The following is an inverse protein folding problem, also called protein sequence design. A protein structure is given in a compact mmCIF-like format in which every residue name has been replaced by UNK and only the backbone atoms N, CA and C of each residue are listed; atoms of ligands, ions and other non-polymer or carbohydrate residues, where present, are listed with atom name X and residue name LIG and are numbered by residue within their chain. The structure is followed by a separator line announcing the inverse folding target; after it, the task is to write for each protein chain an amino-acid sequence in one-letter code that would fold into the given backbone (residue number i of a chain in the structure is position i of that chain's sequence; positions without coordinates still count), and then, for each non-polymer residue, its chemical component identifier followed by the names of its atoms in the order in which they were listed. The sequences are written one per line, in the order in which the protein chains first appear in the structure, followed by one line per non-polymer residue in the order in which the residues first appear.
data_IF_781777498900
#
_entry.id   IF_781777498900
#
_cell.length_a   1.000
_cell.length_b   1.000
_cell.length_c   1.000
_cell.angle_alpha   90.00
_cell.angle_beta   90.00
_cell.angle_gamma   90.00
#
_symmetry.space_group_name_H-M   'P 1'
#
loop_
_entity.id
_entity.type
_entity.pdbx_description
1 polymer ?
#
# COMPACT_ATOMS: atom_id res chain seq x y z
N UNK A 1 -25.01 20.69 4.36
CA UNK A 1 -24.27 21.89 5.24
C UNK A 1 -25.41 21.60 6.17
N UNK A 2 -24.37 22.40 7.23
CA UNK A 2 -25.20 22.86 8.78
C UNK A 2 -24.59 24.93 8.67
N UNK A 3 -25.71 25.25 8.41
CA UNK A 3 -25.53 26.58 8.74
C UNK A 3 -25.35 27.21 9.82
N UNK A 4 -24.20 27.35 10.19
CA UNK A 4 -24.08 27.75 11.96
C UNK A 4 -23.94 29.23 11.48
N UNK A 5 -24.80 30.21 12.33
CA UNK A 5 -25.33 31.52 12.38
C UNK A 5 -23.82 32.38 11.94
N UNK A 6 -24.40 32.98 10.63
CA UNK A 6 -23.33 34.59 10.33
C UNK A 6 -21.53 34.07 10.19
N UNK A 7 -21.06 32.82 10.48
CA UNK A 7 -19.29 32.68 10.27
C UNK A 7 -19.62 32.68 8.63
N UNK A 8 -18.65 33.45 7.73
CA UNK A 8 -18.36 33.17 6.80
C UNK A 8 -17.35 31.73 6.44
N UNK A 9 -17.61 30.88 6.03
CA UNK A 9 -16.48 30.08 5.91
C UNK A 9 -15.15 29.70 5.16
N UNK A 10 -14.28 30.39 4.97
CA UNK A 10 -13.19 30.15 3.72
C UNK A 10 -12.82 29.19 3.59
N UNK A 11 -12.83 29.01 2.49
CA UNK A 11 -12.00 27.25 2.17
C UNK A 11 -10.86 27.64 1.61
N UNK A 12 -9.53 27.03 2.20
CA UNK A 12 -8.22 26.87 1.75
C UNK A 12 -8.51 26.07 0.57
N UNK A 13 -7.99 26.10 -0.61
CA UNK A 13 -7.95 26.36 -1.75
C UNK A 13 -6.75 25.84 -2.63
N UNK A 14 -5.44 26.01 -1.40
CA UNK A 14 -4.17 25.86 -1.97
C UNK A 14 -3.22 24.74 -1.07
N UNK A 15 -2.78 24.42 -1.70
CA UNK A 15 -1.82 22.75 -1.18
C UNK A 15 -0.36 23.29 -1.71
N UNK A 16 0.49 23.49 -0.59
CA UNK A 16 1.71 23.12 -0.74
C UNK A 16 2.52 21.63 -0.79
N UNK A 17 1.73 20.28 -0.69
CA UNK A 17 2.20 19.40 -0.20
C UNK A 17 2.01 18.61 -1.67
N UNK A 18 1.32 18.09 -2.19
CA UNK A 18 0.69 17.54 -3.21
C UNK A 18 1.36 17.89 -4.49
N UNK A 19 2.15 16.92 -5.29
CA UNK A 19 2.56 17.26 -6.64
C UNK A 19 1.74 16.94 -7.14
N UNK A 20 1.91 16.65 -9.16
CA UNK A 20 0.88 16.65 -9.69
C UNK A 20 0.45 15.27 -10.00
N UNK A 21 0.24 14.23 -10.37
CA UNK A 21 -1.43 13.95 -10.63
C UNK A 21 -2.22 14.32 -9.42
N UNK A 22 -1.35 14.07 -7.78
CA UNK A 22 -1.97 14.04 -6.86
C UNK A 22 -2.91 15.01 -6.67
N UNK A 23 -2.62 16.29 -6.46
CA UNK A 23 -3.42 17.43 -6.48
C UNK A 23 -4.65 17.68 -7.05
N UNK A 24 -4.72 16.53 -8.44
CA UNK A 24 -5.71 16.63 -9.37
C UNK A 24 -6.44 15.96 -8.73
N UNK A 25 -6.03 14.54 -8.46
CA UNK A 25 -6.92 13.82 -8.09
C UNK A 25 -7.69 14.24 -6.80
N UNK A 26 -6.97 14.17 -6.04
CA UNK A 26 -6.95 15.13 -4.76
C UNK A 26 -8.74 15.92 -4.81
N UNK A 27 -8.28 17.07 -5.65
CA UNK A 27 -9.27 18.28 -6.15
C UNK A 27 -10.59 17.61 -6.47
N UNK A 28 -10.38 17.04 -7.90
CA UNK A 28 -11.47 15.96 -8.15
C UNK A 28 -12.32 15.24 -7.35
N UNK A 29 -12.02 14.72 -6.73
CA UNK A 29 -12.61 13.19 -5.94
C UNK A 29 -13.18 14.07 -4.10
N UNK A 30 -12.62 14.91 -3.75
CA UNK A 30 -12.69 15.24 -2.63
C UNK A 30 -13.26 17.04 -2.33
N UNK A 31 -12.80 17.63 -3.00
CA UNK A 31 -12.68 19.15 -3.21
C UNK A 31 -13.18 20.00 -4.15
N UNK A 32 -14.21 19.25 -5.13
CA UNK A 32 -14.84 19.74 -6.24
C UNK A 32 -14.02 20.27 -7.54
N UNK A 33 -12.62 20.06 -7.81
CA UNK A 33 -12.12 20.86 -8.27
C UNK A 33 -11.37 21.91 -8.15
N UNK A 34 -11.72 22.23 -6.58
CA UNK A 34 -11.45 23.60 -6.21
C UNK A 34 -10.05 23.67 -5.78
N UNK A 35 -9.30 22.45 -5.62
CA UNK A 35 -7.95 22.28 -4.96
C UNK A 35 -6.48 22.65 -6.31
N UNK A 36 -5.42 23.77 -5.52
CA UNK A 36 -4.67 23.68 -6.42
C UNK A 36 -3.30 23.80 -5.68
N UNK A 37 -2.38 23.40 -6.60
CA UNK A 37 -0.49 23.51 -6.43
C UNK A 37 -0.35 24.70 -6.84
N UNK A 38 0.62 25.41 -6.28
CA UNK A 38 2.10 26.22 -7.05
C UNK A 38 2.75 25.36 -8.03
N UNK A 39 3.40 25.62 -9.01
CA UNK A 39 3.85 25.02 -10.12
C UNK A 39 5.27 24.44 -9.92
N UNK A 40 6.03 25.09 -8.91
CA UNK A 40 7.01 24.09 -8.38
C UNK A 40 6.81 22.77 -7.40
N UNK A 41 6.06 23.23 -6.93
CA UNK A 41 5.07 21.93 -6.10
C UNK A 41 4.61 20.71 -6.82
N UNK A 42 3.71 21.44 -7.85
CA UNK A 42 3.29 20.17 -9.12
C UNK A 42 4.35 19.46 -9.70
N UNK A 43 5.35 19.88 -9.58
CA UNK A 43 6.57 19.90 -10.49
C UNK A 43 7.63 19.02 -9.73
N UNK A 44 7.32 18.36 -8.60
CA UNK A 44 8.06 17.67 -7.24
C UNK A 44 7.76 16.55 -7.78
N UNK A 45 9.55 15.61 -7.78
CA UNK A 45 9.76 14.69 -8.44
C UNK A 45 10.58 13.96 -7.24
N UNK A 46 10.43 12.97 -7.49
CA UNK A 46 11.73 11.98 -7.07
C UNK A 46 13.16 11.62 -7.77
N UNK A 47 13.93 11.78 -7.06
CA UNK A 47 15.62 11.60 -7.83
C UNK A 47 16.30 10.17 -7.16
N UNK A 48 16.05 8.75 -8.40
CA UNK A 48 16.32 7.66 -7.91
C UNK A 48 18.11 8.00 -8.57
N UNK A 49 18.74 7.16 -7.75
CA UNK A 49 20.46 6.52 -8.18
C UNK A 49 20.05 5.54 -9.54
N UNK A 50 20.73 5.89 -10.51
CA UNK A 50 20.83 5.05 -11.61
C UNK A 50 20.91 3.38 -11.38
N UNK A 51 19.56 2.43 -11.29
CA UNK A 51 20.10 0.94 -11.45
C UNK A 51 19.12 0.33 -12.01
N UNK A 52 19.40 -0.67 -12.31
CA UNK A 52 18.54 -1.92 -13.38
C UNK A 52 17.41 -2.22 -12.31
N UNK A 53 16.00 -1.25 -12.53
CA UNK A 53 14.77 -2.14 -12.02
C UNK A 53 14.11 -3.06 -12.82
N UNK A 54 13.86 -4.13 -13.08
CA UNK A 54 13.05 -5.07 -14.36
C UNK A 54 11.68 -4.77 -13.62
N UNK A 55 10.99 -5.43 -14.96
CA UNK A 55 9.09 -5.44 -14.72
C UNK A 55 8.40 -4.96 -13.78
N UNK A 56 7.38 -5.51 -13.13
CA UNK A 56 6.13 -4.44 -13.11
C UNK A 56 6.55 -2.79 -11.62
N UNK A 57 7.82 -3.65 -10.69
CA UNK A 57 8.15 -2.88 -9.93
C UNK A 57 9.03 -1.93 -10.30
N UNK A 58 9.51 -1.33 -11.57
CA UNK A 58 10.08 -0.58 -11.59
C UNK A 58 9.11 0.30 -12.56
N UNK A 59 8.10 -0.01 -13.00
CA UNK A 59 6.86 0.99 -13.13
C UNK A 59 6.27 1.47 -11.91
N UNK A 60 6.32 1.02 -11.42
CA UNK A 60 5.51 1.62 -9.62
C UNK A 60 6.72 2.91 -8.98
N UNK A 61 8.09 2.29 -8.84
CA UNK A 61 8.91 2.98 -8.11
C UNK A 61 9.06 4.19 -9.62
N UNK A 62 9.14 4.07 -10.83
CA UNK A 62 9.42 5.20 -11.39
C UNK A 62 9.02 6.66 -10.92
N UNK A 63 10.17 7.22 -10.96
CA UNK A 63 9.63 9.00 -10.87
C UNK A 63 8.90 9.50 -11.26
N UNK A 64 8.85 9.75 -12.56
CA UNK A 64 7.48 10.30 -13.59
C UNK A 64 5.98 9.84 -13.14
N UNK A 65 6.58 8.75 -12.60
CA UNK A 65 4.67 7.70 -12.28
C UNK A 65 4.36 8.27 -10.61
N UNK A 66 4.10 9.36 -10.37
CA UNK A 66 3.90 10.10 -9.07
C UNK A 66 3.06 9.81 -8.16
N UNK A 67 1.73 8.76 -8.82
CA UNK A 67 0.68 8.20 -8.60
C UNK A 67 0.53 7.27 -9.06
N UNK A 68 0.62 5.82 -8.19
CA UNK A 68 0.25 4.56 -9.04
C UNK A 68 -0.67 4.12 -8.18
N UNK A 69 -1.46 3.03 -9.20
CA UNK A 69 -2.11 1.41 -7.95
C UNK A 69 -1.13 0.25 -8.68
N UNK A 70 -1.20 -0.18 -7.49
CA UNK A 70 -0.43 -2.05 -6.97
C UNK A 70 -1.68 -2.62 -7.09
N UNK A 71 -2.21 -3.63 -8.23
CA UNK A 71 -3.13 -4.58 -8.03
C UNK A 71 -2.12 -5.55 -7.64
N UNK A 72 -2.16 -6.35 -6.87
CA UNK A 72 -1.67 -7.72 -5.57
C UNK A 72 -2.50 -8.95 -6.23
N UNK A 73 -2.36 -9.65 -6.31
CA UNK A 73 -3.58 -11.09 -6.24
C UNK A 73 -3.19 -11.71 -4.86
N UNK A 74 -4.00 -11.41 -3.93
CA UNK A 74 -4.12 -12.00 -2.84
C UNK A 74 -5.58 -11.76 -1.85
N UNK A 75 -5.75 -13.02 -0.92
CA UNK A 75 -6.99 -12.88 0.19
C UNK A 75 -6.92 -11.81 1.57
N UNK A 76 -7.38 -11.19 2.00
CA UNK A 76 -7.21 -11.11 3.00
C UNK A 76 -7.97 -12.27 3.99
N UNK A 77 -6.97 -12.13 5.26
CA UNK A 77 -6.87 -12.90 6.23
C UNK A 77 -8.14 -12.18 7.50
N UNK A 78 -9.08 -12.65 7.60
CA UNK A 78 -9.37 -12.19 9.52
C UNK A 78 -8.82 -12.85 10.42
N UNK A 79 -8.42 -12.14 10.89
CA UNK A 79 -8.21 -11.57 12.70
C UNK A 79 -8.57 -11.44 13.58
N UNK A 80 -9.88 -12.10 13.96
CA UNK A 80 -10.87 -11.26 15.20
C UNK A 80 -11.73 -10.67 14.08
N UNK A 81 -11.92 -9.19 14.73
CA UNK A 81 -12.88 -8.24 13.71
C UNK A 81 -11.64 -7.43 13.40
N UNK A 82 -10.56 -8.44 12.46
CA UNK A 82 -10.01 -6.99 11.95
C UNK A 82 -9.46 -7.70 10.97
N UNK A 83 -8.71 -7.59 10.08
CA UNK A 83 -7.63 -8.03 8.62
C UNK A 83 -6.48 -7.46 8.23
N UNK A 84 -6.05 -8.26 7.86
CA UNK A 84 -4.30 -8.86 7.08
C UNK A 84 -4.27 -9.33 6.07
N UNK A 85 -3.09 -9.34 5.41
CA UNK A 85 -3.21 -9.30 3.71
C UNK A 85 -1.40 -9.70 3.36
N UNK A 86 -1.08 -11.12 3.85
CA UNK A 86 0.06 -11.48 3.75
C UNK A 86 0.93 -10.86 1.97
N UNK A 87 0.14 -10.78 0.91
CA UNK A 87 0.91 -10.68 -0.48
C UNK A 87 1.00 -9.12 -0.44
N UNK A 88 -0.08 -8.31 -0.13
CA UNK A 88 0.27 -6.83 0.15
C UNK A 88 1.20 -6.39 0.77
N UNK A 89 1.27 -7.22 1.77
CA UNK A 89 3.04 -7.10 2.67
C UNK A 89 4.41 -7.14 1.90
N UNK A 90 4.35 -8.60 1.67
CA UNK A 90 5.65 -9.02 0.65
C UNK A 90 6.04 -7.85 -0.57
N UNK A 91 4.68 -7.60 -1.61
CA UNK A 91 4.83 -6.65 -2.63
C UNK A 91 5.46 -4.95 -1.76
N UNK A 92 4.78 -4.69 -0.87
CA UNK A 92 5.39 -3.54 0.06
C UNK A 92 6.92 -3.50 0.37
N UNK A 93 7.25 -4.61 0.79
CA UNK A 93 8.41 -4.95 1.27
C UNK A 93 9.92 -5.06 -0.02
N UNK A 94 9.29 -5.32 -1.07
CA UNK A 94 9.48 -5.73 -2.49
C UNK A 94 9.73 -4.23 -2.55
N UNK A 95 8.86 -3.11 -2.67
CA UNK A 95 8.68 -1.74 -3.60
C UNK A 95 9.61 -1.51 -2.37
N UNK A 96 9.21 -1.41 -0.73
CA UNK A 96 10.85 0.21 0.12
C UNK A 96 12.11 -0.63 -0.12
N UNK A 97 11.92 -2.12 -0.01
CA UNK A 97 13.89 -2.77 -0.93
C UNK A 97 13.82 -1.79 -2.31
N UNK A 98 13.46 -2.03 -3.14
CA UNK A 98 13.82 -0.91 -4.60
C UNK A 98 14.22 0.08 -4.22
N UNK A 99 12.88 1.03 -3.58
CA UNK A 99 13.36 2.15 -2.94
C UNK A 99 15.12 2.10 -2.60
N UNK A 100 15.17 1.96 -1.10
CA UNK A 100 16.44 1.83 -0.76
C UNK A 100 17.52 1.32 -1.63
N UNK A 101 17.69 0.18 -2.22
CA UNK A 101 18.34 0.00 -3.09
C UNK A 101 19.08 1.21 -4.72
N UNK A 102 18.11 1.93 -4.48
CA UNK A 102 17.96 3.11 -5.44
C UNK A 102 18.22 4.48 -4.63
N UNK A 103 19.00 4.50 -3.58
CA UNK A 103 19.65 5.73 -2.94
C UNK A 103 18.63 6.44 -1.70
N UNK A 104 17.53 6.05 -1.62
CA UNK A 104 16.32 6.81 -1.20
C UNK A 104 16.54 6.48 -0.04
N UNK A 105 16.74 7.09 0.92
CA UNK A 105 16.58 6.59 2.75
C UNK A 105 15.58 6.34 3.21
N UNK A 106 15.86 5.75 4.46
CA UNK A 106 14.48 4.75 4.74
C UNK A 106 13.61 6.02 5.30
N UNK A 107 14.08 7.19 5.87
CA UNK A 107 13.14 8.00 7.00
C UNK A 107 12.28 8.79 5.88
N UNK A 108 12.37 8.75 4.42
CA UNK A 108 11.76 9.14 3.37
C UNK A 108 10.94 8.62 2.18
N UNK A 109 10.03 7.40 3.58
CA UNK A 109 9.45 6.67 2.97
C UNK A 109 8.46 5.72 4.51
N UNK A 110 7.40 6.32 4.18
CA UNK A 110 6.16 5.88 5.14
C UNK A 110 5.07 4.84 4.76
N UNK A 111 4.95 3.96 5.35
CA UNK A 111 3.69 3.12 4.79
C UNK A 111 2.72 3.16 6.04
N UNK A 112 1.16 3.02 5.25
CA UNK A 112 0.22 3.17 6.09
C UNK A 112 -0.63 2.16 5.72
N UNK A 113 -1.46 1.20 7.23
CA UNK A 113 -2.64 0.85 6.56
C UNK A 113 -3.90 0.86 7.46
N UNK A 114 -4.89 0.44 7.21
CA UNK A 114 -6.31 0.45 8.08
C UNK A 114 -6.32 -0.04 8.80
N UNK A 115 -5.46 -1.45 8.81
CA UNK A 115 -6.12 -2.69 10.01
C UNK A 115 -4.45 -2.76 10.93
N UNK A 116 -4.74 -3.04 12.22
CA UNK A 116 -3.94 -3.61 12.95
C UNK A 116 -2.47 -4.57 12.66
N UNK A 117 -3.32 -5.68 12.57
CA UNK A 117 -2.63 -7.28 12.05
C UNK A 117 -1.95 -6.80 10.99
N UNK A 118 -2.34 -5.83 9.78
CA UNK A 118 -1.45 -5.91 8.80
C UNK A 118 -0.67 -4.62 9.07
N UNK A 119 -0.38 -3.64 10.08
CA UNK A 119 0.64 -2.92 10.33
C UNK A 119 1.70 -4.10 10.90
N UNK A 120 1.34 -5.06 11.73
CA UNK A 120 2.05 -5.88 12.59
C UNK A 120 2.96 -6.81 11.14
N UNK A 121 2.16 -7.36 10.36
CA UNK A 121 2.81 -8.04 9.33
C UNK A 121 3.58 -7.05 8.40
N UNK A 122 3.37 -5.81 7.68
CA UNK A 122 4.12 -5.51 7.35
C UNK A 122 5.53 -5.12 8.10
N UNK A 123 5.42 -4.58 9.36
CA UNK A 123 6.67 -4.02 10.15
C UNK A 123 7.61 -4.83 10.46
N UNK A 124 7.08 -6.67 10.26
CA UNK A 124 7.58 -7.82 10.55
C UNK A 124 8.27 -8.32 9.10
N UNK A 125 8.01 -7.71 8.18
CA UNK A 125 8.69 -7.98 6.69
C UNK A 125 9.64 -6.93 6.28
N UNK A 126 9.17 -5.77 6.87
CA UNK A 126 10.20 -4.18 6.96
C UNK A 126 11.35 -4.59 7.92
N UNK A 127 11.06 -5.69 8.81
CA UNK A 127 11.98 -5.76 10.07
C UNK A 127 13.54 -5.38 9.45
N UNK A 128 14.64 -4.52 10.12
CA UNK A 128 16.14 -4.41 9.57
C UNK A 128 16.13 -3.42 8.89
N UNK A 129 14.71 -2.73 7.61
CA UNK A 129 15.06 -2.11 6.93
C UNK A 129 15.39 -0.24 6.92
N UNK A 130 14.68 -0.21 8.31
CA UNK A 130 14.81 1.27 8.70
C UNK A 130 13.18 1.75 8.37
N UNK A 131 12.80 1.24 7.31
CA UNK A 131 11.45 1.76 6.97
C UNK A 131 10.18 0.98 7.62
N UNK A 132 9.69 1.87 8.60
CA UNK A 132 8.22 2.09 9.45
C UNK A 132 6.72 1.92 8.68
N UNK A 133 5.52 1.09 9.06
CA UNK A 133 4.28 1.02 8.88
C UNK A 133 3.80 1.53 9.82
N UNK A 134 2.57 2.10 9.61
CA UNK A 134 1.56 2.51 10.98
C UNK A 134 0.01 3.28 10.52
N UNK A 135 -0.74 2.93 11.02
CA UNK A 135 -2.38 3.00 10.73
C UNK A 135 -2.21 4.45 10.28
N UNK A 136 -3.02 4.37 9.13
CA UNK A 136 -3.78 5.90 8.74
C UNK A 136 -4.02 7.14 9.80
N UNK A 137 -4.47 6.43 10.56
CA UNK A 137 -5.20 7.56 11.89
C UNK A 137 -3.64 8.52 12.84
N UNK A 138 -2.88 7.03 12.59
CA UNK A 138 -1.51 7.88 13.41
C UNK A 138 -0.55 8.54 12.32
N UNK A 139 -1.34 8.87 10.78
CA UNK A 139 -0.64 9.80 9.98
C UNK A 139 -1.01 11.05 9.78
N UNK A 140 -1.99 11.46 10.67
CA UNK A 140 -2.88 12.10 10.71
C UNK A 140 -1.92 13.09 11.01
N UNK A 141 -1.79 14.71 10.18
CA UNK A 141 -0.72 15.88 10.25
C UNK A 141 0.69 15.46 9.80
N UNK A 142 1.17 14.16 9.33
CA UNK A 142 2.18 13.59 9.12
C UNK A 142 2.41 13.67 7.84
N UNK A 143 3.38 13.49 6.80
CA UNK A 143 3.81 13.56 5.37
C UNK A 143 4.91 13.40 5.41
N UNK A 144 5.20 12.50 4.35
CA UNK A 144 6.04 12.25 3.88
C UNK A 144 6.47 12.13 1.79
N UNK A 145 7.98 11.89 1.92
CA UNK A 145 8.31 12.12 0.53
C UNK A 145 7.47 10.84 -0.44
N UNK A 146 7.90 9.73 0.20
CA UNK A 146 6.90 8.54 -0.41
C UNK A 146 5.98 7.77 0.41
N UNK A 147 4.75 7.76 0.11
CA UNK A 147 3.72 7.13 1.13
C UNK A 147 3.45 5.97 0.13
N UNK A 148 3.40 4.86 1.22
CA UNK A 148 2.76 3.37 0.27
C UNK A 148 1.77 3.15 1.08
N UNK A 149 0.71 3.16 0.87
CA UNK A 149 -1.00 2.73 1.14
C UNK A 149 -1.48 1.22 1.30
N UNK A 150 -1.38 0.62 1.94
CA UNK A 150 -1.83 -1.11 2.02
C UNK A 150 -3.51 -0.74 2.24
N UNK A 151 -4.42 -1.22 1.48
CA UNK A 151 -5.96 -0.77 1.47
C UNK A 151 -6.52 -2.32 2.50
N UNK A 152 -5.34 -3.25 2.46
CA UNK A 152 -5.57 -4.68 3.05
C UNK A 152 -6.51 -5.37 2.17
N UNK A 153 -8.01 -5.00 2.35
CA UNK A 153 -9.12 -5.92 2.40
C UNK A 153 -8.96 -6.02 0.56
N UNK A 154 -9.40 -7.41 0.44
CA UNK A 154 -9.15 -8.16 -1.06
C UNK A 154 -10.21 -9.21 -0.54
N UNK A 155 -11.89 -9.37 -0.79
CA UNK A 155 -12.71 -9.73 -0.55
C UNK A 155 -13.82 -10.09 -1.60
N UNK A 156 -14.65 -10.87 -1.57
CA UNK A 156 -15.85 -11.11 -3.09
C UNK A 156 -17.19 -10.25 -2.66
N UNK A 157 -17.49 -9.12 -1.36
CA UNK A 157 -18.44 -8.95 -1.17
C UNK A 157 -17.84 -7.26 -1.74
N UNK A 158 -16.59 -7.21 -1.81
CA UNK A 158 -16.03 -5.67 -1.88
C UNK A 158 -16.23 -4.69 -1.28
N UNK A 159 -16.30 -5.31 0.05
CA UNK A 159 -16.22 -4.66 1.19
C UNK A 159 -15.17 -4.08 1.56
N UNK A 160 -14.64 -2.37 1.81
CA UNK A 160 -13.81 -1.85 2.33
C UNK A 160 -13.84 -1.68 3.50
N UNK A 161 -14.73 -1.93 4.10
CA UNK A 161 -14.70 -1.66 6.44
C UNK A 161 -14.11 -0.45 6.35
N UNK A 162 -12.81 -0.16 6.97
CA UNK A 162 -12.84 1.49 8.02
C UNK A 162 -12.09 2.12 6.23
N UNK A 163 -11.71 1.59 5.34
CA UNK A 163 -11.34 2.78 4.15
C UNK A 163 -12.76 2.81 3.41
N UNK A 164 -13.78 2.68 3.61
CA UNK A 164 -15.30 3.15 3.33
C UNK A 164 -15.51 4.51 3.43
N UNK A 165 -14.69 5.18 4.51
CA UNK A 165 -15.01 6.55 4.97
C UNK A 165 -14.33 7.71 3.82
N UNK A 166 -14.96 8.27 3.40
CA UNK A 166 -14.45 9.22 2.38
C UNK A 166 -13.15 10.29 3.13
N UNK A 167 -13.63 10.41 4.32
CA UNK A 167 -12.36 11.37 5.44
C UNK A 167 -11.33 10.73 5.64
N UNK A 168 -11.19 9.43 5.74
CA UNK A 168 -9.94 8.47 6.08
C UNK A 168 -9.67 7.98 4.69
N UNK A 169 -10.20 7.98 3.89
CA UNK A 169 -9.48 7.73 1.94
C UNK A 169 -8.53 8.91 1.88
N UNK A 170 -9.40 10.53 1.92
CA UNK A 170 -9.02 12.16 1.78
C UNK A 170 -7.20 11.77 2.41
N UNK A 171 -7.21 11.33 4.03
CA UNK A 171 -6.23 11.10 4.63
C UNK A 171 -5.30 10.38 4.33
N UNK A 172 -5.51 9.32 3.83
CA UNK A 172 -4.73 8.64 3.18
C UNK A 172 -4.13 8.50 1.97
N UNK A 173 -4.50 8.90 1.09
CA UNK A 173 -4.25 9.71 -0.39
C UNK A 173 -3.50 11.26 -0.22
N UNK A 174 -3.68 12.05 0.96
CA UNK A 174 -2.64 13.10 0.43
C UNK A 174 -1.92 13.52 1.49
N UNK A 175 -0.95 12.21 2.01
CA UNK A 175 0.17 12.74 2.55
C UNK A 175 1.94 12.83 2.09
N UNK A 176 1.34 12.10 0.88
CA UNK A 176 2.43 12.04 0.34
C UNK A 176 3.28 13.39 0.02
N UNK A 177 4.65 13.61 -0.50
CA UNK A 177 5.40 15.16 -1.22
C UNK A 177 5.32 15.02 -2.55
N UNK A 178 6.40 13.33 -3.00
CA UNK A 178 6.85 13.09 -4.27
C UNK A 178 5.68 11.85 -5.00
N UNK A 179 5.35 11.04 -4.24
CA UNK A 179 4.96 10.06 -4.47
C UNK A 179 4.23 8.66 -3.57
N UNK A 180 2.93 8.60 -4.14
CA UNK A 180 1.78 8.04 -3.47
C UNK A 180 2.25 6.46 -4.50
N UNK A 181 1.92 5.41 -3.68
CA UNK A 181 1.46 3.83 -4.24
C UNK A 181 0.57 3.47 -3.15
N UNK A 182 -0.69 2.99 -4.02
CA UNK A 182 -1.42 2.53 -3.30
C UNK A 182 -1.82 1.11 -3.72
N UNK A 183 -1.47 0.26 -2.63
CA UNK A 183 -1.24 -1.22 -2.73
C UNK A 183 -2.66 -2.02 -2.23
N UNK A 184 -3.24 -2.62 -3.12
CA UNK A 184 -4.86 -3.45 -2.76
C UNK A 184 -4.82 -4.54 -3.80
N UNK A 185 -6.15 -4.75 -3.68
CA UNK A 185 -6.16 -6.27 -5.03
C UNK A 185 -6.41 -5.83 -6.31
N UNK A 186 -6.32 -6.66 -6.87
CA UNK A 186 -6.56 -6.57 -8.53
C UNK A 186 -7.66 -6.22 -9.16
N UNK A 187 -7.75 -4.69 -8.40
CA UNK A 187 -8.85 -3.96 -9.15
C UNK A 187 -10.54 -4.05 -8.63
N UNK A 188 -10.70 -5.17 -7.90
CA UNK A 188 -11.98 -5.55 -7.51
C UNK A 188 -12.33 -4.85 -6.19
N UNK A 189 -11.80 -4.74 -5.22
CA UNK A 189 -12.46 -4.38 -4.04
C UNK A 189 -12.30 -3.15 -3.64
N UNK A 190 -11.11 -2.43 -4.04
CA UNK A 190 -10.84 -0.76 -4.06
C UNK A 190 -11.59 -0.13 -5.15
N UNK A 191 -11.82 -0.76 -6.36
CA UNK A 191 -12.52 -0.14 -7.24
C UNK A 191 -13.89 -0.16 -7.45
N UNK A 192 -14.21 -0.89 -6.53
CA UNK A 192 -16.30 -1.23 -6.49
C UNK A 192 -16.77 -1.20 -5.49
N UNK A 193 -15.63 -1.18 -4.08
CA UNK A 193 -15.84 -1.10 -2.45
C UNK A 193 -16.80 0.37 -2.45
N UNK A 194 -16.46 1.47 -2.73
CA UNK A 194 -17.39 2.49 -2.37
C UNK A 194 -17.11 3.67 -3.61
N UNK A 195 -17.95 4.47 -3.83
CA UNK A 195 -17.69 5.55 -4.53
C UNK A 195 -16.57 6.42 -4.69
N UNK A 196 -16.12 6.72 -3.57
CA UNK A 196 -14.85 7.37 -3.31
C UNK A 196 -13.51 6.74 -3.70
N UNK A 197 -13.35 5.63 -3.17
CA UNK A 197 -12.19 4.58 -3.80
C UNK A 197 -12.30 4.58 -5.30
N UNK A 198 -13.51 4.15 -5.48
CA UNK A 198 -14.07 4.26 -7.02
C UNK A 198 -13.28 4.96 -8.26
N UNK A 199 -13.97 6.16 -7.87
CA UNK A 199 -13.20 7.83 -8.25
C UNK A 199 -11.73 7.87 -8.28
N UNK A 200 -11.19 7.61 -7.05
CA UNK A 200 -9.58 7.41 -6.86
C UNK A 200 -8.87 6.06 -8.52
N UNK A 201 -9.68 5.01 -8.04
CA UNK A 201 -9.19 4.05 -8.91
C UNK A 201 -9.61 4.60 -10.30
N UNK A 202 -10.56 5.19 -10.74
CA UNK A 202 -11.05 5.59 -12.43
C UNK A 202 -9.80 6.56 -12.38
N UNK A 203 -9.62 7.81 -11.81
CA UNK A 203 -8.41 8.61 -11.95
C UNK A 203 -7.54 7.86 -12.25
N UNK A 204 -6.64 6.92 -11.61
CA UNK A 204 -5.42 6.20 -11.45
C UNK A 204 -5.34 5.51 -13.22
N UNK A 205 -6.27 4.65 -12.99
CA UNK A 205 -6.49 3.68 -14.20
C UNK A 205 -6.66 5.01 -15.62
N UNK A 206 -7.57 5.86 -15.73
CA UNK A 206 -7.58 6.53 -17.16
C UNK A 206 -5.94 6.87 -17.31
N UNK A 207 -5.02 7.25 -16.22
CA UNK A 207 -3.81 7.46 -17.07
C UNK A 207 -2.91 6.58 -17.22
N UNK A 208 -3.38 5.13 -17.30
CA UNK A 208 -2.31 4.29 -17.48
C UNK A 208 -1.72 3.56 -16.06
N UNK A 209 -2.20 4.02 -15.29
CA UNK A 209 -0.80 4.38 -13.97
C UNK A 209 -1.69 3.08 -12.69
N UNK A 210 -2.30 1.88 -13.48
CA UNK A 210 -2.43 0.62 -12.50
C UNK A 210 -1.49 -0.33 -13.25
N UNK A 211 -0.70 -0.89 -11.88
CA UNK A 211 0.00 -1.88 -12.54
C UNK A 211 -0.69 -3.43 -11.41
N UNK A 212 -0.12 -4.73 -12.30
CA UNK A 212 -0.55 -5.74 -11.66
C UNK A 212 0.70 -6.54 -11.37
N UNK A 213 0.76 -6.55 -10.03
CA UNK A 213 1.87 -7.71 -9.98
C UNK A 213 1.54 -9.14 -9.89
N UNK A 214 1.88 -9.99 -9.96
CA UNK A 214 1.20 -11.34 -9.70
C UNK A 214 2.34 -11.88 -8.97
N UNK A 215 1.93 -12.25 -7.78
CA UNK A 215 2.86 -12.47 -6.78
C UNK A 215 2.28 -14.22 -6.59
N UNK A 216 3.67 -15.18 -7.47
CA UNK A 216 3.68 -16.47 -7.02
C UNK A 216 4.29 -16.91 -6.41
N UNK A 217 3.58 -16.79 -5.29
CA UNK A 217 4.19 -17.52 -4.34
C UNK A 217 4.38 -19.06 -4.08
N UNK A 218 5.35 -19.49 -5.10
CA UNK A 218 5.73 -20.93 -4.80
C UNK A 218 6.39 -21.60 -3.75
N UNK A 219 5.43 -21.47 -2.77
CA UNK A 219 5.56 -22.51 -1.43
C UNK A 219 6.08 -24.13 -1.30
N UNK A 220 7.39 -24.05 -1.37
CA UNK A 220 7.56 -25.65 -1.38
C UNK A 220 8.07 -26.12 -0.01
N UNK A 221 7.35 -27.39 -0.05
CA UNK A 221 7.33 -28.17 1.15
C UNK A 221 8.80 -28.49 1.65
N UNK A 222 9.44 -28.45 2.23
CA UNK A 222 11.40 -29.04 3.15
C UNK A 222 10.71 -29.48 4.31
N UNK A 223 11.27 -30.52 3.86
CA UNK A 223 11.26 -31.20 5.16
C UNK A 223 12.58 -31.09 6.03
N UNK A 224 12.86 -31.30 7.25
CA UNK A 224 13.99 -30.94 7.72
C UNK A 224 13.62 -32.20 9.24
N UNK A 225 14.17 -32.94 9.47
CA UNK A 225 14.21 -34.24 10.87
C UNK A 225 12.82 -33.40 11.28
N UNK A 226 11.95 -34.49 10.94
CA UNK A 226 10.50 -33.78 12.24
C UNK A 226 9.86 -32.47 12.48
N UNK A 227 10.60 -31.42 11.34
CA UNK A 227 9.59 -30.20 11.66
C UNK A 227 9.35 -29.85 10.03
N UNK A 228 8.33 -29.38 9.41
CA UNK A 228 7.78 -28.77 7.93
C UNK A 228 8.38 -27.47 8.45
N UNK A 229 9.20 -27.45 7.08
CA UNK A 229 9.29 -25.83 6.88
C UNK A 229 9.29 -25.35 5.55
N UNK A 230 8.78 -24.30 5.51
CA UNK A 230 7.79 -23.91 3.84
C UNK A 230 8.78 -22.91 3.83
N UNK A 231 9.16 -22.90 2.77
CA UNK A 231 10.02 -22.12 1.97
C UNK A 231 9.66 -21.69 0.94
N UNK A 232 9.68 -20.35 0.89
CA UNK A 232 8.85 -19.16 0.00
C UNK A 232 10.10 -18.92 -1.03
N UNK A 233 9.73 -19.54 -2.29
CA UNK A 233 10.66 -19.09 -4.00
C UNK A 233 9.98 -18.13 -4.46
N UNK A 234 10.39 -17.23 -4.62
CA UNK A 234 10.08 -16.23 -5.69
C UNK A 234 10.62 -15.06 -5.35
N UNK A 235 11.98 -14.80 -4.56
CA UNK A 235 12.56 -13.44 -4.64
C UNK A 235 14.02 -13.56 -5.83
N UNK A 236 13.59 -12.97 -7.18
CA UNK A 236 14.54 -12.92 -8.24
C UNK A 236 15.32 -12.35 -7.67
N UNK A 237 16.66 -11.94 -7.28
CA UNK A 237 17.34 -10.87 -6.97
C UNK A 237 17.62 -10.42 -5.20
N UNK A 238 17.11 -10.92 -4.07
CA UNK A 238 17.88 -10.61 -2.48
C UNK A 238 19.11 -11.60 -1.69
N UNK A 239 19.92 -10.96 -1.59
CA UNK A 239 20.07 -11.63 0.00
C UNK A 239 20.29 -10.77 1.33
N UNK A 240 18.40 -10.53 1.17
CA UNK A 240 18.39 -10.81 2.64
C UNK A 240 18.34 -11.98 3.18
N UNK A 241 18.98 -12.31 4.29
CA UNK A 241 19.24 -13.32 5.59
C UNK A 241 17.74 -12.84 6.07
N UNK A 242 16.83 -12.59 5.72
CA UNK A 242 15.64 -13.08 6.81
C UNK A 242 15.47 -13.81 7.72
N UNK A 243 15.89 -13.35 9.32
CA UNK A 243 15.97 -14.67 10.16
C UNK A 243 14.65 -15.16 10.30
N UNK A 244 14.95 -16.41 10.01
CA UNK A 244 13.38 -17.39 10.13
C UNK A 244 12.63 -17.64 11.08
N UNK A 245 13.35 -16.83 12.23
CA UNK A 245 13.13 -16.81 13.88
C UNK A 245 11.71 -15.45 13.54
N UNK A 246 11.49 -14.36 12.94
CA UNK A 246 10.41 -13.71 12.90
C UNK A 246 9.11 -14.27 12.20
N UNK A 247 9.32 -15.02 11.12
CA UNK A 247 8.32 -15.59 10.44
C UNK A 247 7.37 -17.03 11.19
N UNK A 248 8.23 -17.58 12.12
CA UNK A 248 7.56 -18.73 13.08
C UNK A 248 6.24 -18.83 13.41
N UNK A 249 5.77 -17.67 13.99
CA UNK A 249 4.60 -17.34 14.72
C UNK A 249 3.46 -17.51 13.56
N UNK A 250 4.23 -17.70 12.58
CA UNK A 250 3.03 -17.05 11.39
C UNK A 250 2.72 -18.10 10.32
N UNK A 251 3.33 -19.15 10.66
CA UNK A 251 3.78 -20.66 10.09
C UNK A 251 3.05 -21.77 10.27
N UNK A 252 2.29 -21.24 11.80
CA UNK A 252 1.76 -22.25 12.86
C UNK A 252 0.41 -21.94 12.41
N UNK A 253 -0.36 -21.82 11.12
CA UNK A 253 -1.76 -21.92 10.58
C UNK A 253 -2.06 -23.62 10.51
N UNK A 254 -2.56 -23.82 11.52
CA UNK A 254 -3.89 -24.78 11.55
C UNK A 254 -3.49 -25.65 10.66
N UNK A 255 -2.68 -26.99 10.62
CA UNK A 255 -2.87 -28.28 10.27
C UNK A 255 -3.93 -29.33 11.19
N UNK A 256 -5.18 -28.80 11.40
CA UNK A 256 -6.12 -29.23 12.26
C UNK A 256 -7.40 -29.55 10.85
N UNK A 257 -7.44 -31.09 10.57
CA UNK A 257 -8.50 -31.52 9.52
C UNK A 257 -7.50 -31.21 8.51
N UNK A 258 -6.99 -32.19 8.20
CA UNK A 258 -7.11 -33.89 6.77
C UNK A 258 -7.20 -34.86 7.41
N UNK A 259 -8.42 -35.33 7.53
CA UNK A 259 -8.78 -36.84 7.79
C UNK A 259 -8.62 -37.02 6.36
N UNK A 260 -7.67 -38.38 6.44
CA UNK A 260 -7.34 -39.09 5.27
C UNK A 260 -8.76 -40.03 5.02
N UNK A 261 -9.03 -39.62 3.94
CA UNK A 261 -10.19 -40.45 3.52
C UNK A 261 -10.16 -41.78 2.45
N UNK A 262 -8.95 -42.46 3.35
CA UNK A 262 -9.13 -44.19 2.35
C UNK A 262 -8.60 -44.62 3.42
N UNK A 263 -9.45 -45.82 4.07
CA UNK A 263 -9.61 -46.89 4.85
C UNK A 263 -11.18 -47.44 4.46
#
# INVERSE_FOLDING_TARGET
MRTMNNTSVDMLNTTYRLNWPSVEMTSNVFYFGALHAPQEVRNRRLILDRGTSTGPIKEAINPENTLVYVGVNGRELEEGLSYDNHQQAMVIADLCSEFLRHGVDASRISVMAAYRPHVRTINSVLDGTGVGCTTVHKMLGAENDIIILATTRSNSSRDLGFMNQPELLNVATSRQLMKLIIVGDAAETFAEGCKTSGRIYDFVASRGLCITIKSEINITRVNFRDNIYYKCFNITHFPLTVRLSSLIPYLYLKTSHVRDANG
#
